data_IF_246980544346
#
_entry.id   IF_246980544346
#
_cell.length_a   1.000
_cell.length_b   1.000
_cell.length_c   1.000
_cell.angle_alpha   90.00
_cell.angle_beta   90.00
_cell.angle_gamma   90.00
#
_symmetry.space_group_name_H-M   'P 1'
#
loop_
_entity.id
_entity.type
_entity.pdbx_description
1 polymer ?
#
# COMPACT_ATOMS: atom_id res chain seq x y z
N UNK A 1 33.65 -7.29 20.34
CA UNK A 1 32.58 -8.11 20.81
C UNK A 1 31.34 -7.99 19.57
N UNK A 2 30.76 -8.88 18.92
CA UNK A 2 29.69 -9.15 17.89
C UNK A 2 28.59 -8.56 18.37
N UNK A 3 27.88 -7.64 18.09
CA UNK A 3 26.40 -7.39 18.19
C UNK A 3 25.69 -8.37 18.11
N UNK A 4 24.64 -9.02 18.92
CA UNK A 4 23.71 -10.30 18.69
C UNK A 4 22.30 -9.37 18.36
N UNK A 5 22.00 -9.74 16.89
CA UNK A 5 20.56 -9.26 16.55
C UNK A 5 19.70 -10.05 17.69
N UNK A 6 18.38 -9.98 18.10
CA UNK A 6 17.48 -10.90 18.68
C UNK A 6 17.43 -12.06 17.35
N UNK A 7 16.96 -13.04 17.43
CA UNK A 7 15.73 -13.66 16.50
C UNK A 7 14.69 -14.22 16.82
N UNK A 8 14.06 -12.66 16.26
CA UNK A 8 12.99 -12.70 15.72
C UNK A 8 12.50 -13.43 14.37
N UNK A 9 11.91 -14.89 14.83
CA UNK A 9 12.16 -15.55 14.10
C UNK A 9 10.61 -15.34 12.98
N UNK A 10 10.72 -15.19 11.56
CA UNK A 10 9.65 -15.16 11.09
C UNK A 10 9.17 -16.00 10.80
N UNK A 11 7.85 -16.31 11.19
CA UNK A 11 7.03 -17.33 10.33
C UNK A 11 6.82 -16.66 9.63
N UNK A 12 6.76 -17.44 8.24
CA UNK A 12 5.57 -17.82 6.92
C UNK A 12 4.22 -18.19 7.94
N UNK A 13 3.40 -17.42 7.89
CA UNK A 13 1.69 -17.87 7.89
C UNK A 13 1.72 -18.81 6.99
N UNK A 14 1.23 -19.59 6.74
CA UNK A 14 0.98 -20.88 5.72
C UNK A 14 0.08 -20.05 4.99
N UNK A 15 0.02 -19.88 3.91
CA UNK A 15 -0.78 -19.77 2.54
C UNK A 15 -2.23 -20.31 2.63
N UNK A 16 -3.63 -19.04 2.68
CA UNK A 16 -4.94 -19.65 2.13
C UNK A 16 -5.36 -19.39 1.32
N UNK A 17 -6.66 -20.42 0.62
CA UNK A 17 -7.06 -19.26 -0.82
C UNK A 17 -7.62 -18.39 -0.31
N UNK A 18 -7.97 -17.42 -0.75
CA UNK A 18 -8.92 -16.90 -0.94
C UNK A 18 -10.85 -17.13 -0.78
N UNK A 19 -11.84 -17.20 -0.17
CA UNK A 19 -12.54 -18.07 0.21
C UNK A 19 -13.63 -16.63 0.05
N UNK A 20 -15.03 -16.91 -0.21
CA UNK A 20 -16.23 -15.58 -0.59
C UNK A 20 -16.21 -14.20 0.36
N UNK A 21 -15.79 -14.90 1.29
CA UNK A 21 -15.85 -13.43 2.52
C UNK A 21 -14.59 -12.73 1.97
N UNK A 22 -13.49 -13.36 1.90
CA UNK A 22 -12.52 -12.82 1.43
C UNK A 22 -12.67 -11.27 0.12
N UNK A 23 -13.20 -12.58 -1.03
CA UNK A 23 -13.98 -11.72 -2.29
C UNK A 23 -14.76 -10.91 -1.93
N UNK A 24 -15.52 -10.91 -0.90
CA UNK A 24 -16.55 -9.76 -0.17
C UNK A 24 -15.65 -8.89 -0.21
N UNK A 25 -15.18 -8.88 0.95
CA UNK A 25 -14.02 -8.05 1.55
C UNK A 25 -13.64 -7.35 0.60
N UNK A 26 -12.96 -8.17 -0.39
CA UNK A 26 -11.72 -6.74 -1.37
C UNK A 26 -12.60 -6.40 -2.38
N UNK A 27 -13.89 -6.37 -2.57
CA UNK A 27 -14.90 -5.51 -3.15
C UNK A 27 -15.38 -4.12 -2.80
N UNK A 28 -15.68 -4.76 -1.24
CA UNK A 28 -15.92 -3.27 -0.05
C UNK A 28 -14.44 -2.42 -0.36
N UNK A 29 -13.19 -3.08 0.06
CA UNK A 29 -12.30 -2.40 0.08
C UNK A 29 -11.87 -1.62 -1.63
N UNK A 30 -12.27 -2.18 -2.18
CA UNK A 30 -12.40 -1.71 -3.77
C UNK A 30 -13.19 -0.81 -4.38
N UNK A 31 -14.44 -0.70 -3.59
CA UNK A 31 -15.17 0.72 -3.56
C UNK A 31 -14.27 1.91 -2.44
N UNK A 32 -14.13 1.64 -1.09
CA UNK A 32 -14.03 2.66 -0.19
C UNK A 32 -12.77 2.64 -0.22
N UNK A 33 -12.28 2.26 -0.95
CA UNK A 33 -10.49 2.85 -1.95
C UNK A 33 -11.37 4.06 -3.36
N UNK A 34 -12.03 4.04 -3.47
CA UNK A 34 -12.52 5.26 -4.60
C UNK A 34 -13.46 6.29 -3.97
N UNK A 35 -14.18 5.29 -2.75
CA UNK A 35 -15.88 6.34 -2.32
C UNK A 35 -15.74 5.92 -0.59
N UNK A 36 -16.25 6.68 0.07
CA UNK A 36 -16.95 6.04 1.25
C UNK A 36 -18.36 5.48 1.30
N UNK A 37 -18.16 4.43 1.92
CA UNK A 37 -19.99 3.85 2.40
C UNK A 37 -20.87 5.46 2.95
N UNK A 38 -20.55 5.89 3.79
CA UNK A 38 -21.20 7.53 3.78
C UNK A 38 -21.91 8.05 2.28
N UNK A 39 -20.87 8.13 1.57
CA UNK A 39 -21.17 9.00 0.49
C UNK A 39 -21.65 8.24 -0.32
N UNK A 40 -21.59 6.80 -0.87
CA UNK A 40 -22.40 6.45 -1.92
C UNK A 40 -24.20 6.43 -1.39
N UNK A 41 -24.13 6.29 -0.16
CA UNK A 41 -25.48 6.23 0.86
C UNK A 41 -26.25 7.63 0.40
N UNK A 42 -24.73 8.74 0.92
CA UNK A 42 -26.15 10.07 0.79
C UNK A 42 -25.86 10.21 -0.75
N UNK A 43 -25.25 9.63 -1.90
CA UNK A 43 -25.15 10.08 -3.03
C UNK A 43 -26.69 8.83 -3.58
N UNK A 44 -26.90 8.15 -3.20
CA UNK A 44 -28.57 7.35 -3.02
C UNK A 44 -29.38 7.16 -3.00
N UNK A 45 -29.08 8.55 -1.66
CA UNK A 45 -30.34 9.05 -1.28
C UNK A 45 -30.94 10.16 -1.96
N UNK A 46 -29.63 10.91 -2.52
CA UNK A 46 -30.08 12.42 -3.34
C UNK A 46 -30.29 12.35 -4.64
N UNK A 47 -29.61 11.10 -5.72
CA UNK A 47 -29.56 10.59 -7.10
C UNK A 47 -30.10 9.48 -7.78
N UNK A 48 -29.68 8.46 -6.64
CA UNK A 48 -30.87 7.43 -7.11
C UNK A 48 -29.52 6.14 -7.19
N UNK A 49 -29.95 5.25 -6.66
CA UNK A 49 -29.06 3.84 -7.28
C UNK A 49 -28.41 3.86 -8.79
N UNK A 50 -29.52 4.03 -9.62
CA UNK A 50 -28.91 3.76 -10.85
C UNK A 50 -27.94 5.00 -11.43
N UNK A 51 -27.79 6.32 -11.02
CA UNK A 51 -26.69 7.06 -10.81
C UNK A 51 -25.57 7.09 -9.82
N UNK A 52 -25.61 6.59 -8.90
CA UNK A 52 -24.56 5.90 -8.15
C UNK A 52 -24.05 4.76 -8.89
N UNK A 53 -24.98 3.89 -9.32
CA UNK A 53 -24.01 3.08 -10.65
C UNK A 53 -23.37 3.54 -11.40
N UNK A 54 -23.66 4.17 -12.07
CA UNK A 54 -22.96 4.98 -13.28
C UNK A 54 -21.88 5.77 -13.00
N UNK A 55 -21.94 6.57 -11.71
CA UNK A 55 -21.02 7.39 -11.28
C UNK A 55 -19.61 6.22 -10.89
N UNK A 56 -19.77 5.10 -10.23
CA UNK A 56 -18.98 4.45 -10.03
C UNK A 56 -18.50 3.31 -11.02
N UNK A 57 -19.40 2.96 -11.82
CA UNK A 57 -18.32 2.69 -13.53
C UNK A 57 -18.04 3.88 -14.09
N UNK A 58 -18.04 5.09 -13.99
CA UNK A 58 -16.97 5.78 -14.87
C UNK A 58 -16.04 6.61 -13.95
N UNK A 59 -16.11 5.99 -12.93
CA UNK A 59 -14.80 6.48 -12.07
C UNK A 59 -13.99 5.36 -11.88
N UNK A 60 -14.10 4.07 -12.77
CA UNK A 60 -13.36 3.00 -12.63
C UNK A 60 -12.27 2.94 -13.80
N UNK A 61 -11.00 3.31 -13.18
CA UNK A 61 -9.98 3.03 -14.42
C UNK A 61 -9.96 1.77 -15.52
N UNK A 62 -10.12 2.95 -17.18
CA UNK A 62 -10.58 2.46 -18.25
C UNK A 62 -9.55 1.11 -18.97
N UNK A 63 -8.17 1.62 -18.74
CA UNK A 63 -7.13 0.35 -19.51
C UNK A 63 -7.27 -0.85 -18.23
N UNK A 64 -6.97 -1.77 -19.15
CA UNK A 64 -6.42 -3.33 -17.85
C UNK A 64 -5.32 -2.86 -17.40
N UNK A 65 -4.45 -1.93 -17.79
CA UNK A 65 -3.69 -2.24 -16.69
C UNK A 65 -3.30 -1.02 -15.61
N UNK A 66 -4.17 -0.52 -15.93
CA UNK A 66 -4.04 0.32 -15.12
C UNK A 66 -5.47 0.28 -13.15
N UNK A 67 -6.23 -0.46 -13.68
CA UNK A 67 -7.27 -1.68 -13.10
C UNK A 67 -6.43 -2.54 -12.33
N UNK A 68 -5.35 -3.20 -13.10
CA UNK A 68 -4.37 -4.35 -12.29
C UNK A 68 -3.76 -3.88 -11.46
N UNK A 69 -2.78 -2.84 -11.55
CA UNK A 69 -2.05 -1.96 -10.65
C UNK A 69 -3.03 -1.21 -9.01
N UNK A 70 -3.98 -1.03 -9.90
CA UNK A 70 -5.42 -0.47 -8.90
C UNK A 70 -5.46 -1.56 -8.07
N UNK A 71 -5.83 -2.59 -8.39
CA UNK A 71 -6.11 -3.83 -7.75
C UNK A 71 -5.12 -4.69 -6.73
N UNK A 72 -3.76 -4.57 -7.46
CA UNK A 72 -2.64 -4.93 -6.75
C UNK A 72 -2.51 -3.80 -5.02
N UNK A 73 -2.66 -2.80 -5.39
CA UNK A 73 -2.34 -1.72 -4.40
C UNK A 73 -3.25 -1.99 -3.31
N UNK A 74 -4.14 -1.81 -3.75
CA UNK A 74 -5.65 -2.18 -2.57
C UNK A 74 -5.33 -3.82 -2.07
N UNK A 75 -4.85 -4.44 -2.22
CA UNK A 75 -4.36 -5.76 -1.90
C UNK A 75 -2.94 -5.75 -1.00
N UNK A 76 -2.23 -5.13 -1.65
CA UNK A 76 -0.87 -4.51 -0.26
C UNK A 76 -1.07 -3.50 0.79
N UNK A 77 -2.30 -2.72 0.65
CA UNK A 77 -2.78 -2.08 1.65
C UNK A 77 -3.52 -2.88 2.70
N UNK A 78 -4.12 -3.98 2.51
CA UNK A 78 -4.97 -4.76 3.50
C UNK A 78 -4.34 -5.38 3.97
N UNK A 79 -3.01 -6.03 2.95
CA UNK A 79 -2.52 -7.09 3.80
C UNK A 79 -1.64 -6.54 4.60
N UNK A 80 -0.85 -5.02 4.50
CA UNK A 80 -0.08 -4.20 5.51
C UNK A 80 -1.20 -4.26 6.68
N UNK A 81 -2.41 -3.71 6.63
CA UNK A 81 -3.34 -3.07 7.79
C UNK A 81 -3.21 -4.82 8.50
N UNK A 82 -3.98 -6.16 8.02
CA UNK A 82 -4.52 -6.69 8.52
C UNK A 82 -3.33 -7.97 9.28
N UNK A 83 -2.12 -8.39 8.44
CA UNK A 83 -1.02 -9.04 8.83
C UNK A 83 -0.18 -8.24 9.36
N UNK A 84 0.29 -7.12 8.97
CA UNK A 84 1.81 -6.61 9.43
C UNK A 84 1.31 -5.67 10.29
N UNK A 85 0.12 -4.64 10.74
CA UNK A 85 -0.18 -3.95 11.81
C UNK A 85 -0.16 -2.42 11.47
N UNK A 86 0.27 -2.48 10.08
CA UNK A 86 0.42 -0.77 9.95
C UNK A 86 -0.92 0.13 9.80
N UNK A 87 -1.05 1.49 10.46
CA UNK A 87 -1.84 2.46 9.64
C UNK A 87 -1.43 2.46 8.14
N UNK A 88 -2.80 2.52 7.40
CA UNK A 88 -2.16 2.99 5.84
C UNK A 88 -3.11 4.52 5.84
N UNK A 89 -2.95 5.28 6.78
CA UNK A 89 -4.22 6.44 6.64
C UNK A 89 -4.68 7.12 4.76
N UNK A 90 -3.87 7.07 4.21
CA UNK A 90 -3.94 7.96 2.92
C UNK A 90 -4.39 6.23 1.88
N UNK A 91 -5.51 5.70 1.70
CA UNK A 91 -5.49 4.90 0.14
C UNK A 91 -5.33 5.49 -1.17
N UNK A 92 -4.18 5.82 -2.15
CA UNK A 92 -3.93 7.11 -2.76
C UNK A 92 -5.41 6.80 -4.22
N UNK A 93 -5.36 5.20 -4.51
CA UNK A 93 -6.53 5.41 -5.16
C UNK A 93 -7.79 6.28 -5.41
N UNK A 94 -8.31 6.83 -4.19
CA UNK A 94 -9.30 7.98 -3.75
C UNK A 94 -9.07 8.85 -4.62
N UNK A 95 -7.96 9.56 -5.12
CA UNK A 95 -7.41 10.80 -5.35
C UNK A 95 -7.37 10.64 -6.87
N UNK A 96 -6.85 9.25 -7.39
CA UNK A 96 -6.59 9.31 -9.04
C UNK A 96 -7.24 9.53 -9.64
N UNK A 97 -8.49 10.57 -9.71
CA UNK A 97 -9.50 10.63 -9.91
C UNK A 97 -9.47 12.03 -11.18
N UNK A 98 -8.55 12.57 -11.27
CA UNK A 98 -8.15 13.89 -12.39
C UNK A 98 -7.17 14.02 -13.13
N UNK A 99 -6.91 13.24 -14.22
CA UNK A 99 -6.30 13.66 -15.41
C UNK A 99 -5.57 13.50 -15.39
N UNK A 100 -4.52 14.95 -14.56
CA UNK A 100 -3.44 15.41 -15.14
C UNK A 100 -2.43 16.01 -13.84
N UNK A 101 -2.70 14.84 -13.04
CA UNK A 101 -2.13 14.90 -11.43
C UNK A 101 -0.91 13.49 -11.90
N UNK A 102 0.37 13.95 -12.09
CA UNK A 102 1.52 12.79 -11.33
C UNK A 102 0.88 12.31 -10.22
N UNK A 103 0.48 11.34 -9.20
CA UNK A 103 0.65 10.80 -8.04
C UNK A 103 2.27 10.73 -7.88
N UNK A 104 2.28 11.17 -6.36
CA UNK A 104 3.63 10.53 -5.77
C UNK A 104 4.14 9.56 -6.27
N UNK A 105 5.88 8.97 -6.32
CA UNK A 105 6.24 7.90 -6.83
C UNK A 105 5.67 6.21 -6.49
N UNK A 106 5.59 6.63 -4.67
CA UNK A 106 5.95 5.34 -4.05
C UNK A 106 4.11 4.85 -4.04
N UNK A 107 3.71 3.61 -4.10
CA UNK A 107 2.14 3.68 -3.95
C UNK A 107 1.69 3.80 -2.16
N UNK A 108 2.11 2.98 -1.58
CA UNK A 108 1.98 3.45 -0.17
C UNK A 108 3.07 3.76 0.88
N UNK A 109 2.32 4.44 1.75
CA UNK A 109 3.00 4.92 3.06
C UNK A 109 2.27 4.37 4.46
N UNK A 110 2.82 3.11 5.07
CA UNK A 110 2.45 2.94 6.07
C UNK A 110 3.16 3.27 7.07
N UNK A 111 2.10 3.56 8.35
CA UNK A 111 2.56 3.97 9.62
C UNK A 111 2.81 2.78 10.71
N UNK A 112 3.88 2.60 11.71
CA UNK A 112 3.44 1.22 12.61
C UNK A 112 3.79 1.94 13.61
N UNK A 113 2.68 2.38 14.78
CA UNK A 113 2.63 2.69 15.73
C UNK A 113 2.85 1.72 17.20
N UNK A 114 3.57 1.49 18.15
CA UNK A 114 3.59 1.02 18.99
C UNK A 114 3.00 1.06 20.08
N UNK A 115 2.82 0.63 21.71
CA UNK A 115 1.91 0.72 22.49
C UNK A 115 1.38 1.66 23.15
N UNK A 116 1.56 2.46 22.93
CA UNK A 116 1.96 3.78 23.43
C UNK A 116 1.51 5.23 22.35
N UNK A 117 0.90 4.27 21.07
CA UNK A 117 0.52 5.56 19.83
C UNK A 117 1.70 5.77 19.26
N UNK A 118 3.10 5.85 19.70
CA UNK A 118 4.54 6.17 19.46
C UNK A 118 4.65 5.76 18.08
N UNK A 119 4.94 6.51 17.09
CA UNK A 119 5.14 6.21 15.78
C UNK A 119 6.70 5.08 15.72
N UNK A 120 6.75 4.19 15.82
CA UNK A 120 7.83 3.27 15.73
C UNK A 120 8.60 2.73 14.47
N UNK A 121 7.49 3.22 13.12
CA UNK A 121 8.22 3.09 11.55
C UNK A 121 7.79 3.77 10.83
N UNK A 122 8.07 4.25 9.35
CA UNK A 122 7.57 4.78 8.58
C UNK A 122 7.77 4.07 7.56
N UNK A 123 6.97 3.02 6.65
CA UNK A 123 7.35 2.05 5.76
C UNK A 123 6.93 2.75 4.38
N UNK A 124 7.88 2.64 3.47
CA UNK A 124 7.45 3.37 2.51
C UNK A 124 7.29 1.81 1.30
N UNK A 125 6.75 1.51 0.39
CA UNK A 125 6.37 0.52 -0.09
C UNK A 125 5.48 0.54 -1.39
N UNK A 126 6.25 -0.22 -2.62
CA UNK A 126 6.03 -0.19 -3.83
C UNK A 126 5.25 -1.52 -4.33
N UNK A 127 4.05 -1.64 -4.57
CA UNK A 127 3.86 -2.84 -4.62
C UNK A 127 3.21 -3.08 -6.56
N UNK A 128 4.08 -4.64 -6.58
CA UNK A 128 3.33 -5.42 -7.87
C UNK A 128 2.95 -6.16 -8.09
N UNK A 129 1.60 -6.28 -8.66
CA UNK A 129 0.68 -7.85 -9.25
C UNK A 129 1.42 -8.50 -10.21
N UNK A 130 1.36 -9.56 -10.64
CA UNK A 130 1.61 -10.76 -11.43
C UNK A 130 0.77 -11.72 -11.61
N UNK A 131 0.63 -12.33 -12.96
CA UNK A 131 -0.17 -12.85 -13.32
C UNK A 131 0.26 -13.45 -14.53
N UNK A 132 1.50 -13.64 -14.42
CA UNK A 132 2.48 -14.25 -15.00
C UNK A 132 4.37 -14.57 -15.12
N UNK A 133 4.08 -15.22 -15.37
CA UNK A 133 5.96 -15.33 -15.39
C UNK A 133 7.24 -14.20 -15.41
N UNK A 134 7.85 -13.51 -14.30
CA UNK A 134 8.43 -12.50 -14.81
C UNK A 134 9.45 -12.40 -13.08
N UNK A 135 10.62 -13.16 -13.34
CA UNK A 135 12.00 -13.24 -12.25
C UNK A 135 12.40 -11.76 -12.03
N UNK A 136 12.11 -10.71 -12.76
CA UNK A 136 12.57 -9.48 -12.73
C UNK A 136 11.63 -8.28 -12.08
N UNK A 137 10.45 -8.67 -11.90
CA UNK A 137 9.72 -8.03 -10.80
C UNK A 137 10.21 -7.59 -9.92
N UNK A 138 10.51 -8.41 -8.70
CA UNK A 138 10.77 -7.14 -7.50
C UNK A 138 11.91 -6.74 -7.54
N UNK A 139 13.18 -7.08 -8.17
CA UNK A 139 14.42 -6.22 -8.24
C UNK A 139 13.48 -4.85 -9.14
N UNK A 140 13.38 -5.16 -10.37
CA UNK A 140 12.49 -3.67 -10.92
C UNK A 140 11.93 -2.68 -9.76
N UNK A 141 11.22 -3.35 -8.62
CA UNK A 141 10.48 -2.53 -8.13
C UNK A 141 11.09 -2.02 -6.91
N UNK A 142 12.13 -2.45 -6.65
CA UNK A 142 13.08 -2.26 -5.36
C UNK A 142 13.93 -0.84 -5.56
N UNK A 143 14.40 -1.29 -6.81
CA UNK A 143 15.39 0.07 -7.90
C UNK A 143 14.74 1.15 -8.31
N UNK A 144 13.23 0.99 -8.40
CA UNK A 144 12.05 1.85 -8.54
C UNK A 144 11.99 2.74 -7.22
N UNK A 145 11.81 2.07 -6.03
CA UNK A 145 11.10 2.53 -4.85
C UNK A 145 12.18 3.25 -4.38
N UNK A 146 13.60 2.54 -4.65
CA UNK A 146 14.87 3.61 -4.30
C UNK A 146 15.14 4.86 -4.85
N UNK A 147 15.10 4.91 -5.92
CA UNK A 147 15.20 6.07 -6.68
C UNK A 147 14.29 6.82 -6.63
N UNK A 148 12.60 6.61 -6.52
CA UNK A 148 11.83 7.49 -5.76
C UNK A 148 11.52 7.79 -4.51
N UNK A 149 12.27 7.00 -3.62
CA UNK A 149 12.76 7.76 -2.13
C UNK A 149 13.64 8.66 -1.94
N UNK A 150 14.68 8.42 -2.80
CA UNK A 150 15.86 9.51 -2.59
C UNK A 150 15.30 10.94 -3.51
N UNK A 151 14.73 10.80 -4.33
CA UNK A 151 14.08 11.79 -5.13
C UNK A 151 12.46 12.31 -4.87
N UNK A 152 11.77 11.74 -3.72
CA UNK A 152 10.51 11.65 -3.34
C UNK A 152 9.79 11.84 -2.82
N UNK A 153 10.67 10.88 -1.70
CA UNK A 153 10.01 11.24 -0.36
C UNK A 153 9.42 12.47 0.32
N UNK A 154 10.16 13.47 0.13
CA UNK A 154 9.13 14.38 0.17
C UNK A 154 7.85 14.68 0.02
N UNK A 155 7.96 14.73 -1.26
CA UNK A 155 6.17 14.61 -2.09
C UNK A 155 5.41 13.71 -1.27
N UNK A 156 5.67 12.35 -1.20
CA UNK A 156 5.01 11.48 -0.93
C UNK A 156 3.89 11.87 0.48
N UNK A 157 5.15 12.11 1.39
CA UNK A 157 5.03 12.70 3.14
C UNK A 157 4.02 14.08 2.84
N UNK A 158 4.33 14.97 2.56
CA UNK A 158 3.53 16.21 1.77
C UNK A 158 2.06 16.09 1.18
N UNK A 159 2.07 15.02 0.71
CA UNK A 159 0.80 14.46 -0.18
C UNK A 159 -0.08 13.66 0.94
N UNK A 160 0.46 12.66 1.99
CA UNK A 160 -0.03 12.28 3.50
C UNK A 160 -0.64 13.30 4.27
N UNK A 161 -0.15 14.32 4.53
CA UNK A 161 -0.03 15.14 5.74
C UNK A 161 -1.35 16.08 5.15
N UNK A 162 -1.08 16.37 3.63
CA UNK A 162 -2.52 17.35 2.76
C UNK A 162 -3.96 16.47 3.38
N UNK A 163 -3.79 14.89 2.71
CA UNK A 163 -5.32 13.99 2.85
C UNK A 163 -5.30 14.05 4.26
N UNK A 164 -4.42 14.10 5.44
CA UNK A 164 -5.11 13.98 7.10
C UNK A 164 -5.33 14.91 7.35
N UNK A 165 -5.24 16.43 6.80
CA UNK A 165 -5.42 17.23 7.06
C UNK A 165 -7.02 17.81 6.62
N UNK A 166 -7.47 17.23 5.38
CA UNK A 166 -8.48 17.16 4.84
C UNK A 166 -9.70 16.19 5.25
N UNK A 167 -9.16 15.58 5.98
CA UNK A 167 -9.70 14.15 6.70
C UNK A 167 -9.63 14.68 8.36
N UNK A 168 -9.11 15.25 8.94
CA UNK A 168 -9.47 15.39 10.51
C UNK A 168 -8.83 14.30 11.17
N UNK A 169 -7.94 13.54 10.63
CA UNK A 169 -7.40 12.42 10.97
C UNK A 169 -6.03 12.64 12.04
N UNK A 170 -6.30 11.92 13.08
CA UNK A 170 -5.77 11.88 14.34
C UNK A 170 -3.82 12.18 14.40
N UNK A 171 -4.00 11.28 13.16
CA UNK A 171 -2.39 10.79 12.64
C UNK A 171 -1.50 12.11 11.78
N UNK A 172 -2.68 13.24 11.79
CA UNK A 172 -1.73 14.48 11.24
C UNK A 172 -0.76 14.81 11.73
N UNK A 173 -0.60 14.84 12.84
CA UNK A 173 0.24 15.09 14.23
C UNK A 173 1.42 14.08 13.79
N UNK A 174 1.28 13.17 13.95
CA UNK A 174 2.75 11.84 14.06
C UNK A 174 3.33 12.36 12.96
N UNK A 175 2.22 12.47 11.65
CA UNK A 175 3.22 12.24 10.24
C UNK A 175 3.78 13.66 10.29
N UNK A 176 3.08 14.78 11.07
CA UNK A 176 4.34 16.07 10.74
C UNK A 176 5.42 16.43 12.23
N UNK A 177 5.39 15.09 13.21
CA UNK A 177 6.60 15.42 14.20
C UNK A 177 7.75 14.69 13.24
N UNK A 178 7.20 13.47 12.97
CA UNK A 178 8.01 12.49 11.89
C UNK A 178 8.42 13.26 10.86
N UNK A 179 8.16 13.79 10.04
CA UNK A 179 8.46 14.68 8.85
C UNK A 179 9.55 16.33 9.16
N UNK A 180 9.27 16.58 10.43
CA UNK A 180 9.96 17.88 11.19
C UNK A 180 11.43 16.80 11.57
N UNK A 181 11.39 15.82 12.25
CA UNK A 181 12.65 15.23 12.87
C UNK A 181 13.14 14.19 11.92
N UNK A 182 12.33 13.63 10.74
CA UNK A 182 13.29 12.31 10.32
C UNK A 182 14.80 11.94 9.66
N UNK A 183 15.14 13.67 9.23
CA UNK A 183 16.52 13.54 9.16
C UNK A 183 17.39 13.12 10.37
N UNK A 184 17.32 12.58 11.50
CA UNK A 184 17.52 12.64 12.25
C UNK A 184 16.75 11.32 13.10
N UNK A 185 15.91 10.75 12.44
CA UNK A 185 15.81 9.15 12.88
C UNK A 185 15.89 8.00 11.89
N UNK A 186 15.81 7.06 12.54
CA UNK A 186 16.08 5.53 11.59
C UNK A 186 15.23 5.36 11.63
N UNK A 187 13.65 5.88 11.26
CA UNK A 187 12.40 4.92 11.19
C UNK A 187 11.78 4.73 9.78
N UNK A 188 13.31 5.10 8.51
CA UNK A 188 12.15 4.67 7.46
C UNK A 188 12.56 3.39 7.00
N UNK A 189 12.11 2.75 6.74
CA UNK A 189 11.43 1.42 6.40
C UNK A 189 10.60 1.46 4.70
N UNK A 190 11.97 0.78 3.65
CA UNK A 190 11.76 0.38 2.17
C UNK A 190 11.04 -0.72 1.94
N UNK A 191 10.42 -1.46 1.41
CA UNK A 191 9.56 -2.59 1.60
C UNK A 191 9.02 -2.85 0.14
N UNK A 192 9.03 -3.70 -0.73
CA UNK A 192 8.40 -4.04 -1.84
C UNK A 192 6.88 -5.37 -1.55
N UNK A 193 5.78 -4.85 -1.69
CA UNK A 193 4.90 -5.69 -1.87
C UNK A 193 4.24 -6.74 -2.70
N UNK A 194 4.72 -7.97 -3.18
CA UNK A 194 4.27 -9.01 -4.32
C UNK A 194 3.27 -9.70 -4.24
N UNK A 195 2.53 -9.57 -5.06
CA UNK A 195 1.20 -10.21 -5.43
C UNK A 195 1.14 -10.92 -6.79
N UNK A 196 0.72 -12.40 -6.45
CA UNK A 196 0.84 -13.26 -7.79
C UNK A 196 0.25 -14.20 -7.77
N UNK A 197 -0.34 -14.90 -9.08
CA UNK A 197 -0.53 -15.82 -9.22
C UNK A 197 0.18 -17.42 -9.00
N UNK A 198 -0.40 -18.14 -7.82
CA UNK A 198 0.41 -18.72 -7.53
C UNK A 198 1.39 -19.74 -8.49
N UNK A 199 0.52 -20.03 -9.49
CA UNK A 199 0.94 -20.84 -10.90
C UNK A 199 2.27 -20.54 -11.40
N UNK A 200 2.33 -19.34 -11.11
CA UNK A 200 3.00 -17.82 -12.58
C UNK A 200 4.69 -17.62 -11.00
N UNK A 201 4.26 -17.85 -9.62
CA UNK A 201 5.29 -17.99 -8.82
C UNK A 201 6.82 -18.44 -9.55
N UNK A 202 7.56 -17.51 -8.81
CA UNK A 202 9.39 -18.24 -8.77
C UNK A 202 10.10 -17.47 -7.39
N UNK A 203 10.51 -18.75 -6.70
CA UNK A 203 11.41 -18.31 -5.54
C UNK A 203 12.80 -17.53 -6.17
N UNK A 204 13.02 -17.38 -7.47
CA UNK A 204 14.25 -16.90 -8.23
C UNK A 204 13.64 -15.44 -8.27
N UNK A 205 12.80 -15.04 -8.57
CA UNK A 205 12.26 -13.38 -8.12
C UNK A 205 12.59 -13.10 -7.03
N UNK A 206 12.78 -13.65 -5.77
CA UNK A 206 13.20 -13.35 -4.49
C UNK A 206 15.01 -13.11 -4.83
N UNK A 207 15.26 -14.28 -5.47
CA UNK A 207 16.58 -14.78 -5.23
C UNK A 207 17.38 -13.59 -6.15
N UNK A 208 16.94 -12.58 -7.13
CA UNK A 208 17.09 -11.34 -8.27
C UNK A 208 17.07 -10.02 -7.43
N UNK A 209 16.62 -9.45 -6.00
CA UNK A 209 16.79 -9.10 -5.62
C UNK A 209 18.05 -8.88 -4.63
N UNK A 210 19.10 -8.38 -5.11
CA UNK A 210 20.30 -8.41 -4.11
C UNK A 210 19.96 -7.77 -2.75
N UNK A 211 21.09 -8.55 -1.81
CA UNK A 211 21.12 -8.78 -0.85
C UNK A 211 21.71 -7.92 0.41
N UNK A 212 21.39 -6.74 0.61
CA UNK A 212 22.26 -5.92 1.37
C UNK A 212 21.10 -4.74 2.18
N UNK A 213 20.20 -4.32 1.58
CA UNK A 213 19.32 -3.63 2.39
C UNK A 213 17.77 -3.98 2.19
N UNK A 214 17.23 -5.31 2.21
CA UNK A 214 16.23 -5.61 1.75
C UNK A 214 15.42 -5.91 3.31
N UNK A 215 14.52 -5.74 4.36
CA UNK A 215 13.68 -6.78 4.98
C UNK A 215 12.95 -7.20 4.10
N UNK A 216 13.08 -8.26 3.93
CA UNK A 216 12.08 -9.33 2.94
C UNK A 216 10.51 -9.85 4.08
N UNK A 217 9.36 -8.52 3.60
CA UNK A 217 8.08 -9.12 4.06
C UNK A 217 7.39 -9.91 2.67
N UNK A 218 8.18 -10.84 2.94
CA UNK A 218 7.14 -11.49 1.85
C UNK A 218 5.80 -12.33 2.49
N UNK A 219 4.50 -11.90 1.88
CA UNK A 219 3.34 -12.03 2.48
C UNK A 219 2.97 -12.78 1.57
N UNK A 220 3.09 -14.33 1.05
CA UNK A 220 2.50 -14.84 0.27
C UNK A 220 0.84 -15.30 0.31
N UNK A 221 0.37 -14.40 0.09
CA UNK A 221 -1.50 -14.77 0.30
C UNK A 221 -1.30 -15.79 -1.15
N UNK A 222 -1.87 -16.64 -0.59
CA UNK A 222 -2.64 -17.27 -1.95
C UNK A 222 -4.10 -17.04 -2.22
#
# INVERSE_FOLDING_TARGET
MPVQFPSSGCRAEPSRDLVDEDIHELKSLAIQARFSLDFLELAAEKLGWDAVKQLVQTSQPKLPRTRRGAFGEILAIEGLIRFQGYAVPVKKFRFAVTGDQTLPGMDVVGLQLGEDDKLENVCFIECKLRTGHDTAAASQAYVQLRNDYESRAADILFYVAARLEEQGNPLLNTVLEYMRDRANTDLDILAIWLTWEQTNWSETTLANVNDEDLLPVPLQVT
#
